data_IF_726017098447
#
_entry.id   IF_726017098447
#
_cell.length_a   1.000
_cell.length_b   1.000
_cell.length_c   1.000
_cell.angle_alpha   90.00
_cell.angle_beta   90.00
_cell.angle_gamma   90.00
#
_symmetry.space_group_name_H-M   'P 1'
#
loop_
_entity.id
_entity.type
_entity.pdbx_description
1 polymer ?
#
# COMPACT_ATOMS: atom_id res chain seq x y z
N UNK A 1 11.69 7.53 29.41
CA UNK A 1 12.37 7.20 28.09
C UNK A 1 11.04 7.50 27.16
N UNK A 2 11.10 8.10 26.47
CA UNK A 2 10.51 9.21 25.57
C UNK A 2 10.11 9.17 24.13
N UNK A 3 9.84 7.90 23.86
CA UNK A 3 9.91 7.37 22.16
C UNK A 3 9.79 7.85 21.21
N UNK A 4 8.84 9.12 21.49
CA UNK A 4 8.00 10.14 20.80
C UNK A 4 8.52 10.92 20.13
N UNK A 5 9.57 11.31 21.64
CA UNK A 5 10.22 12.80 20.31
C UNK A 5 11.87 12.43 20.11
N UNK A 6 12.47 11.11 20.30
CA UNK A 6 13.93 10.52 20.37
C UNK A 6 13.68 9.92 18.92
N UNK A 7 12.95 9.36 18.58
CA UNK A 7 12.46 8.84 16.92
C UNK A 7 12.64 10.23 15.88
N UNK A 8 12.26 11.07 16.60
CA UNK A 8 12.35 12.35 15.09
C UNK A 8 14.14 12.08 15.11
N UNK A 9 14.63 12.85 16.34
CA UNK A 9 16.18 12.84 16.16
C UNK A 9 16.84 11.94 15.38
N UNK A 10 16.65 10.65 15.65
CA UNK A 10 17.06 9.49 15.14
C UNK A 10 16.88 9.48 13.93
N UNK A 11 15.73 9.77 12.87
CA UNK A 11 14.97 10.10 11.69
C UNK A 11 15.97 11.25 11.17
N UNK A 12 16.12 12.29 11.75
CA UNK A 12 17.52 13.28 11.32
C UNK A 12 17.91 12.90 10.85
N UNK A 13 19.14 12.49 12.19
CA UNK A 13 20.78 11.81 12.31
C UNK A 13 20.69 11.08 10.69
N UNK A 14 20.03 9.93 10.60
CA UNK A 14 19.70 8.66 9.48
C UNK A 14 19.43 9.60 8.06
N UNK A 15 18.81 10.45 8.05
CA UNK A 15 18.06 11.58 6.86
C UNK A 15 19.57 12.09 6.68
N UNK A 16 20.48 12.43 7.65
CA UNK A 16 21.64 13.37 7.21
C UNK A 16 23.00 11.89 6.78
N UNK A 17 22.81 10.91 7.32
CA UNK A 17 23.94 9.64 6.74
C UNK A 17 23.52 9.40 5.36
N UNK A 18 21.94 9.17 4.93
CA UNK A 18 21.36 8.14 4.18
C UNK A 18 21.07 9.26 2.84
N UNK A 19 20.69 10.54 3.39
CA UNK A 19 20.00 11.74 2.42
C UNK A 19 18.21 11.48 2.22
N UNK A 20 18.15 12.32 1.85
CA UNK A 20 16.34 12.32 1.82
C UNK A 20 15.89 11.60 0.79
N UNK A 21 16.86 12.37 -0.82
CA UNK A 21 16.85 11.31 -1.47
C UNK A 21 17.32 10.44 -2.14
N UNK A 22 18.13 9.24 -1.34
CA UNK A 22 17.60 7.69 -0.80
C UNK A 22 17.05 7.11 -0.82
N UNK A 23 16.67 7.94 0.57
CA UNK A 23 15.00 7.28 1.19
C UNK A 23 14.00 7.47 0.04
N UNK A 24 13.88 8.87 -0.26
CA UNK A 24 12.75 8.59 -1.18
C UNK A 24 12.96 7.57 -2.31
N UNK A 25 14.07 7.62 -3.12
CA UNK A 25 14.39 6.68 -4.12
C UNK A 25 13.73 5.00 -3.42
N UNK A 26 14.14 4.80 -2.35
CA UNK A 26 14.21 3.35 -1.98
C UNK A 26 12.61 3.51 -1.76
N UNK A 27 11.82 4.54 -0.84
CA UNK A 27 10.63 4.32 -0.97
C UNK A 27 9.55 4.23 -2.17
N UNK A 28 9.80 4.67 -2.76
CA UNK A 28 9.36 4.65 -4.23
C UNK A 28 9.56 3.32 -5.18
N UNK A 29 10.63 2.60 -5.16
CA UNK A 29 10.94 1.36 -5.52
C UNK A 29 9.92 0.31 -4.71
N UNK A 30 9.98 0.29 -3.01
CA UNK A 30 9.08 -0.17 -2.09
C UNK A 30 7.92 -0.20 -2.55
N UNK A 31 7.15 0.89 -2.41
CA UNK A 31 5.90 1.64 -2.94
C UNK A 31 5.22 0.85 -3.77
N UNK A 32 5.88 1.14 -5.14
CA UNK A 32 5.74 0.36 -6.28
C UNK A 32 5.45 -1.35 -6.25
N UNK A 33 6.65 -2.08 -5.63
CA UNK A 33 6.34 -3.40 -5.65
C UNK A 33 5.11 -3.26 -4.39
N UNK A 34 4.78 -2.95 -3.19
CA UNK A 34 3.88 -3.17 -2.53
C UNK A 34 2.50 -3.17 -3.25
N UNK A 35 2.49 -2.08 -3.78
CA UNK A 35 1.02 -1.89 -4.77
C UNK A 35 1.13 -3.04 -5.46
N UNK A 36 2.26 -3.51 -5.96
CA UNK A 36 1.71 -4.74 -7.53
C UNK A 36 1.36 -5.58 -6.76
N UNK A 37 1.73 -6.16 -5.53
CA UNK A 37 1.82 -7.03 -4.98
C UNK A 37 0.27 -7.27 -3.92
N UNK A 38 -0.07 -5.87 -3.74
CA UNK A 38 -1.42 -5.60 -3.12
C UNK A 38 -2.36 -5.75 -4.17
N UNK A 39 -2.43 -5.66 -5.62
CA UNK A 39 -3.20 -5.63 -6.79
C UNK A 39 -3.46 -7.39 -7.24
N UNK A 40 -2.00 -7.65 -7.06
CA UNK A 40 -1.90 -9.21 -7.38
C UNK A 40 -2.79 -10.24 -6.29
N UNK A 41 -2.55 -9.70 -5.05
CA UNK A 41 -3.51 -10.25 -4.00
C UNK A 41 -5.17 -10.38 -4.26
N UNK A 42 -5.59 -8.80 -4.35
CA UNK A 42 -6.74 -8.49 -4.44
C UNK A 42 -7.33 -9.22 -5.92
N UNK A 43 -6.68 -9.43 -6.59
CA UNK A 43 -6.94 -10.08 -8.57
C UNK A 43 -7.13 -11.44 -7.72
N UNK A 44 -6.48 -11.86 -6.89
CA UNK A 44 -6.68 -13.20 -6.23
C UNK A 44 -7.88 -13.99 -5.25
N UNK A 45 -8.38 -12.88 -5.16
CA UNK A 45 -9.82 -13.01 -3.97
C UNK A 45 -10.97 -13.37 -5.33
N UNK A 46 -11.44 -14.51 -4.86
CA UNK A 46 -12.80 -15.03 -5.81
C UNK A 46 -13.76 -14.64 -6.01
N UNK A 47 -14.23 -13.46 -5.05
CA UNK A 47 -15.42 -12.90 -4.32
C UNK A 47 -15.82 -11.48 -4.82
N UNK A 48 -15.58 -11.22 -6.79
CA UNK A 48 -16.37 -10.72 -7.29
C UNK A 48 -18.27 -11.38 -7.41
N UNK A 49 -18.82 -10.62 -6.79
CA UNK A 49 -19.97 -10.84 -7.22
C UNK A 49 -20.30 -11.11 -8.33
N UNK A 50 -20.49 -12.73 -9.07
CA UNK A 50 -20.95 -12.44 -10.32
C UNK A 50 -22.04 -11.66 -11.01
N UNK A 51 -21.88 -11.38 -12.49
CA UNK A 51 -23.06 -10.34 -12.63
C UNK A 51 -24.11 -11.09 -12.23
N UNK A 52 -24.77 -10.46 -11.45
CA UNK A 52 -26.29 -10.69 -11.32
C UNK A 52 -27.31 -11.34 -12.22
N UNK A 53 -27.71 -12.48 -12.74
CA UNK A 53 -28.57 -12.70 -13.93
C UNK A 53 -29.63 -11.64 -14.03
N UNK A 54 -29.82 -10.97 -15.38
CA UNK A 54 -30.97 -10.00 -15.47
C UNK A 54 -31.74 -10.44 -14.82
N UNK A 55 -32.53 -9.92 -14.00
CA UNK A 55 -33.88 -10.02 -13.20
C UNK A 55 -34.84 -9.88 -14.06
N UNK A 56 -35.43 -10.44 -14.47
CA UNK A 56 -36.36 -10.52 -16.08
C UNK A 56 -37.87 -10.10 -15.09
N UNK A 57 -38.17 -9.03 -15.78
CA UNK A 57 -39.41 -8.32 -14.83
C UNK A 57 -40.35 -9.24 -15.70
N UNK A 58 -40.63 -10.25 -15.72
CA UNK A 58 -41.68 -10.83 -16.51
C UNK A 58 -42.67 -12.18 -15.64
N UNK A 59 -42.59 -12.05 -13.95
CA UNK A 59 -43.57 -12.91 -13.13
C UNK A 59 -44.78 -12.25 -12.51
N UNK A 60 -45.80 -11.33 -13.15
CA UNK A 60 -46.83 -11.96 -12.38
C UNK A 60 -47.76 -10.74 -12.79
#
# INVERSE_FOLDING_TARGET
MNVSKDLIIVLIIALVIFGPSRLAGLGGVLGKTIRDFRKSVEDHEPDKPLPQPPSDPTQH
#
